data_IF_320331668986
#
_entry.id   IF_320331668986
#
_cell.length_a   1.000
_cell.length_b   1.000
_cell.length_c   1.000
_cell.angle_alpha   90.00
_cell.angle_beta   90.00
_cell.angle_gamma   90.00
#
_symmetry.space_group_name_H-M   'P 1'
#
loop_
_entity.id
_entity.type
_entity.pdbx_description
1 polymer ?
#
# COMPACT_ATOMS: atom_id res chain seq x y z
N UNK A 1 4.03 -20.57 -1.91
CA UNK A 1 4.41 -20.37 -0.55
C UNK A 1 3.76 -21.18 1.13
N UNK A 2 4.35 -21.19 1.74
CA UNK A 2 4.56 -22.26 2.93
C UNK A 2 3.14 -21.29 4.10
N UNK A 3 2.66 -21.77 4.76
CA UNK A 3 2.01 -21.47 6.09
C UNK A 3 2.70 -21.77 7.09
N UNK A 4 3.44 -20.33 8.18
CA UNK A 4 4.59 -20.62 8.95
C UNK A 4 3.96 -21.38 9.98
N UNK A 5 5.38 -21.79 10.33
CA UNK A 5 5.41 -22.66 11.40
C UNK A 5 5.69 -22.08 12.98
N UNK A 6 4.72 -21.97 14.13
CA UNK A 6 5.65 -21.07 15.01
C UNK A 6 4.87 -20.23 16.04
N UNK A 7 3.76 -20.22 15.75
CA UNK A 7 2.82 -19.35 16.35
C UNK A 7 1.65 -20.41 16.91
N UNK A 8 1.12 -20.83 17.85
CA UNK A 8 0.31 -21.73 18.48
C UNK A 8 -1.00 -21.16 17.79
N UNK A 9 -1.77 -21.80 16.84
CA UNK A 9 -3.16 -21.36 16.72
C UNK A 9 -3.03 -20.28 15.31
N UNK A 10 -2.34 -20.41 14.59
CA UNK A 10 -2.46 -19.81 13.37
C UNK A 10 -3.83 -19.78 12.45
N UNK A 11 -4.40 -20.19 12.86
CA UNK A 11 -5.75 -20.32 12.59
C UNK A 11 -6.88 -20.25 13.95
N UNK A 12 -7.73 -19.20 13.64
CA UNK A 12 -8.38 -18.52 14.74
C UNK A 12 -9.78 -17.89 13.33
N UNK A 13 -10.90 -18.87 13.95
CA UNK A 13 -12.22 -18.54 13.74
C UNK A 13 -12.89 -17.91 14.22
N UNK A 14 -12.90 -16.92 13.60
CA UNK A 14 -14.07 -15.55 14.90
C UNK A 14 -14.87 -15.09 13.31
N UNK A 15 -16.09 -15.26 13.89
CA UNK A 15 -17.14 -14.46 12.71
C UNK A 15 -17.31 -15.35 11.28
N UNK A 16 -16.82 -16.24 11.17
CA UNK A 16 -16.67 -17.07 9.71
C UNK A 16 -15.13 -16.42 9.10
N UNK A 17 -14.42 -15.54 9.92
CA UNK A 17 -12.98 -15.41 9.34
C UNK A 17 -12.15 -15.90 9.75
N UNK A 18 -11.09 -16.56 8.70
CA UNK A 18 -9.64 -16.94 8.75
C UNK A 18 -8.99 -16.23 8.78
N UNK A 19 -7.72 -16.47 9.59
CA UNK A 19 -6.30 -15.73 9.87
C UNK A 19 -5.02 -16.49 9.35
N UNK A 20 -4.16 -16.25 7.85
CA UNK A 20 -3.64 -16.61 7.38
C UNK A 20 -2.18 -15.97 8.05
N UNK A 21 -1.33 -16.87 8.09
CA UNK A 21 0.13 -15.98 7.89
C UNK A 21 0.90 -17.04 7.53
N UNK A 22 1.81 -16.56 6.35
CA UNK A 22 2.70 -17.07 5.36
C UNK A 22 3.87 -17.07 5.49
N UNK A 23 5.08 -18.02 5.63
CA UNK A 23 6.21 -17.32 5.30
C UNK A 23 6.79 -16.37 4.87
N UNK A 24 6.49 -16.11 3.16
CA UNK A 24 6.73 -15.00 2.32
C UNK A 24 5.10 -14.83 1.74
N UNK A 25 4.81 -13.77 1.19
CA UNK A 25 3.61 -13.08 0.74
C UNK A 25 3.71 -12.29 -0.21
N UNK A 26 3.43 -12.27 -1.77
CA UNK A 26 2.84 -11.03 -2.29
C UNK A 26 2.19 -10.73 -2.43
N UNK A 27 0.80 -10.62 -1.23
CA UNK A 27 0.25 -9.46 -0.44
C UNK A 27 1.27 -8.31 0.38
N UNK A 28 0.75 -6.93 -0.09
CA UNK A 28 1.37 -5.90 0.35
C UNK A 28 -0.16 -5.97 1.62
N UNK A 29 0.28 -5.89 2.57
CA UNK A 29 -0.10 -5.56 3.92
C UNK A 29 -0.05 -3.99 4.67
N UNK A 30 -1.63 -3.18 4.54
CA UNK A 30 -1.96 -1.99 5.23
C UNK A 30 -0.71 -1.69 5.84
N UNK A 31 -0.60 -0.53 4.94
CA UNK A 31 1.09 0.54 5.49
C UNK A 31 0.88 2.04 4.74
N UNK A 32 1.80 2.41 5.67
CA UNK A 32 1.73 4.52 5.23
C UNK A 32 0.68 4.61 4.38
N UNK A 33 -0.63 4.59 4.56
CA UNK A 33 -1.67 5.33 4.30
C UNK A 33 -2.38 4.58 3.03
N UNK A 34 -1.54 3.16 2.33
CA UNK A 34 -2.24 2.33 1.25
C UNK A 34 -2.82 1.34 2.17
N UNK A 35 -4.56 1.02 1.32
CA UNK A 35 -4.84 -0.54 2.28
C UNK A 35 -4.11 -1.40 1.76
N UNK A 36 -4.51 -2.66 2.34
CA UNK A 36 -3.72 -3.82 1.91
C UNK A 36 -4.62 -4.32 0.76
N UNK A 37 -3.44 -5.56 0.42
CA UNK A 37 -4.23 -6.48 -1.03
C UNK A 37 -5.01 -7.34 -0.47
N UNK A 38 -5.82 -7.52 -1.56
CA UNK A 38 -7.30 -8.96 -1.45
C UNK A 38 -6.31 -9.80 -3.03
N UNK A 39 -7.07 -11.14 -2.71
CA UNK A 39 -6.96 -11.88 -3.44
C UNK A 39 -7.40 -13.70 -3.37
N UNK A 40 -6.41 -14.49 -3.44
CA UNK A 40 -6.94 -15.62 -2.78
C UNK A 40 -5.50 -16.52 -2.25
N UNK A 41 -6.03 -17.52 -1.75
CA UNK A 41 -5.42 -18.19 -1.15
C UNK A 41 -5.69 -19.63 -1.70
N UNK A 42 -4.83 -20.48 -2.03
CA UNK A 42 -5.42 -21.78 -2.38
C UNK A 42 -4.49 -22.77 -2.96
N UNK A 43 -4.59 -23.96 -2.92
CA UNK A 43 -4.20 -25.41 -3.06
C UNK A 43 -5.32 -26.22 -3.45
N UNK A 44 -4.61 -27.92 -3.80
CA UNK A 44 -6.05 -28.56 -4.22
C UNK A 44 -6.92 -29.32 -2.88
N UNK A 45 -6.57 -28.96 -1.67
CA UNK A 45 -7.12 -29.04 -0.49
C UNK A 45 -7.99 -28.14 0.01
N UNK A 46 -7.96 -26.77 -0.48
CA UNK A 46 -8.40 -25.52 0.24
C UNK A 46 -8.73 -24.58 -1.11
N UNK A 47 -9.54 -23.43 -0.35
CA UNK A 47 -9.66 -21.66 -1.31
C UNK A 47 -10.27 -21.37 -0.51
N UNK A 48 -9.41 -19.84 0.11
CA UNK A 48 -9.64 -19.36 0.91
C UNK A 48 -9.50 -17.70 0.15
N UNK A 49 -10.82 -16.65 -0.28
CA UNK A 49 -10.21 -15.83 -0.66
C UNK A 49 -10.02 -14.58 0.71
N UNK A 50 -8.35 -13.81 -0.18
CA UNK A 50 -7.98 -12.64 1.09
C UNK A 50 -9.03 -11.33 0.78
N UNK A 51 -9.60 -10.52 1.89
CA UNK A 51 -10.15 -9.82 1.99
C UNK A 51 -10.26 -8.38 2.36
N UNK A 52 -8.70 -8.66 3.02
CA UNK A 52 -7.89 -7.44 3.93
C UNK A 52 -6.50 -7.81 4.22
N UNK A 53 -5.74 -7.76 3.91
CA UNK A 53 -4.08 -7.86 4.57
C UNK A 53 -3.68 -6.77 5.60
N UNK A 54 -3.27 -7.25 6.64
CA UNK A 54 -2.95 -6.40 7.66
C UNK A 54 -1.48 -6.48 8.11
N UNK A 55 -0.81 -5.67 8.84
CA UNK A 55 0.67 -5.84 9.95
C UNK A 55 0.66 -6.41 11.11
N UNK A 56 1.20 -6.78 11.71
CA UNK A 56 1.09 -7.22 13.47
C UNK A 56 2.48 -7.54 14.08
N UNK A 57 3.46 -6.41 14.21
CA UNK A 57 4.65 -6.50 14.62
C UNK A 57 5.31 -7.01 13.33
N UNK A 58 6.13 -7.95 13.00
CA UNK A 58 6.83 -8.69 11.58
C UNK A 58 5.96 -9.77 11.21
N UNK A 59 5.18 -9.33 10.97
CA UNK A 59 3.81 -10.94 10.91
C UNK A 59 2.62 -10.12 10.07
N UNK A 60 2.86 -10.73 8.71
CA UNK A 60 1.33 -9.85 7.59
C UNK A 60 0.51 -11.36 7.67
N UNK A 61 -0.37 -10.77 8.19
CA UNK A 61 -2.12 -11.51 8.44
C UNK A 61 -2.99 -11.21 7.47
N UNK A 62 -3.06 -11.97 6.79
CA UNK A 62 -4.45 -12.18 5.38
C UNK A 62 -5.57 -12.67 6.33
N UNK A 63 -6.52 -11.71 6.16
CA UNK A 63 -7.83 -11.73 6.89
C UNK A 63 -8.49 -12.47 5.33
N UNK A 64 -9.31 -13.64 5.85
CA UNK A 64 -9.93 -14.36 4.94
C UNK A 64 -10.81 -14.96 4.53
N UNK A 65 -12.12 -15.01 4.02
CA UNK A 65 -13.15 -16.27 3.91
C UNK A 65 -12.71 -17.20 3.33
N UNK A 66 -13.67 -18.73 4.16
CA UNK A 66 -13.01 -19.96 3.44
C UNK A 66 -14.05 -19.82 2.54
N UNK A 67 -13.88 -20.36 1.14
CA UNK A 67 -14.31 -20.54 0.16
C UNK A 67 -14.87 -21.93 0.05
N UNK A 68 -14.00 -22.97 0.43
CA UNK A 68 -13.96 -24.70 0.14
C UNK A 68 -12.56 -25.09 1.10
N UNK A 69 -12.98 -26.79 1.70
CA UNK A 69 -12.01 -27.38 1.95
C UNK A 69 -11.52 -26.71 3.51
N UNK A 70 -10.52 -27.27 3.47
CA UNK A 70 -10.07 -27.35 4.96
C UNK A 70 -8.73 -26.78 5.08
N UNK A 71 -8.18 -25.85 5.83
CA UNK A 71 -7.07 -25.29 6.40
C UNK A 71 -5.85 -26.57 7.53
N UNK A 72 -4.61 -26.52 6.57
CA UNK A 72 -3.93 -27.37 7.74
C UNK A 72 -2.58 -26.49 8.08
N UNK A 73 -1.82 -26.75 8.53
CA UNK A 73 -0.40 -26.14 9.11
C UNK A 73 0.47 -26.71 7.83
N UNK A 74 1.51 -25.86 7.60
CA UNK A 74 2.60 -26.72 6.87
C UNK A 74 2.41 -27.13 5.75
N UNK A 75 0.99 -26.09 4.67
CA UNK A 75 0.75 -26.62 3.98
C UNK A 75 1.36 -25.76 2.86
N UNK A 76 1.56 -26.04 1.75
CA UNK A 76 2.33 -25.25 0.20
C UNK A 76 0.42 -24.42 -0.04
N UNK A 77 0.46 -22.97 -0.84
CA UNK A 77 0.06 -22.92 -1.03
C UNK A 77 -0.01 -21.91 -2.23
N UNK A 78 -0.69 -21.52 -3.43
CA UNK A 78 -0.61 -20.32 -4.29
C UNK A 78 -1.41 -19.58 -3.83
N UNK A 79 -0.79 -18.17 -4.25
CA UNK A 79 -0.65 -16.74 -3.92
C UNK A 79 -1.32 -15.74 -5.05
N UNK A 80 -2.54 -15.40 -4.92
CA UNK A 80 -3.01 -14.42 -6.29
C UNK A 80 -3.81 -13.34 -6.03
N UNK A 81 -2.77 -11.94 -6.18
CA UNK A 81 -3.65 -11.36 -5.54
C UNK A 81 -4.31 -10.63 -6.66
N UNK A 82 -5.36 -9.81 -6.55
CA UNK A 82 -6.16 -9.29 -7.36
C UNK A 82 -5.45 -7.67 -8.11
N UNK A 83 -4.23 -8.25 -9.34
CA UNK A 83 -3.92 -7.21 -10.06
C UNK A 83 -4.05 -6.45 -10.54
N UNK A 84 -5.86 -5.80 -10.67
CA UNK A 84 -6.02 -4.81 -11.35
C UNK A 84 -6.32 -3.63 -10.38
N UNK A 85 -6.88 -4.56 -9.11
CA UNK A 85 -6.98 -3.20 -7.88
C UNK A 85 -5.72 -3.05 -7.51
N UNK A 86 -4.45 -3.94 -7.31
CA UNK A 86 -3.16 -3.00 -7.03
C UNK A 86 -3.25 -2.22 -7.78
N UNK A 87 -2.95 -2.15 -9.25
CA UNK A 87 -2.80 -1.40 -10.38
C UNK A 87 -3.46 0.30 -10.17
N UNK A 88 -4.18 0.11 -9.59
CA UNK A 88 -5.35 1.26 -9.33
C UNK A 88 -4.76 1.86 -7.94
N UNK A 89 -4.71 1.36 -6.97
CA UNK A 89 -3.87 1.63 -5.76
C UNK A 89 -2.09 2.35 -6.18
N UNK A 90 -1.44 1.59 -6.84
CA UNK A 90 0.01 2.41 -7.77
C UNK A 90 -0.29 3.75 -7.83
N UNK A 91 -1.50 3.50 -8.85
CA UNK A 91 -1.77 4.73 -9.83
C UNK A 91 -2.07 6.31 -8.67
N UNK A 92 -3.07 5.47 -7.80
CA UNK A 92 -3.42 6.61 -6.67
C UNK A 92 -2.45 6.77 -5.73
N UNK A 93 -1.23 5.99 -5.14
CA UNK A 93 -0.02 5.95 -4.78
C UNK A 93 0.95 7.48 -5.34
N UNK A 94 1.00 7.03 -6.52
CA UNK A 94 1.54 8.09 -7.55
C UNK A 94 1.10 9.42 -7.65
N UNK A 95 -0.12 9.37 -7.92
CA UNK A 95 -0.74 10.35 -7.82
C UNK A 95 -0.73 11.46 -6.33
N UNK A 96 -0.52 10.49 -5.26
CA UNK A 96 -0.68 11.07 -3.69
C UNK A 96 0.36 12.29 -3.87
N UNK A 97 1.53 11.50 -4.16
CA UNK A 97 2.95 12.50 -4.28
C UNK A 97 2.85 13.17 -5.35
N UNK A 98 2.47 13.02 -6.41
CA UNK A 98 2.27 14.48 -7.24
C UNK A 98 1.64 15.47 -6.43
N UNK A 99 0.32 15.26 -5.71
CA UNK A 99 -0.29 16.05 -4.91
C UNK A 99 0.35 16.84 -4.12
N UNK A 100 1.11 16.17 -3.42
CA UNK A 100 1.56 16.46 -2.13
C UNK A 100 2.81 17.78 -2.68
N UNK A 101 3.85 17.74 -3.82
CA UNK A 101 4.38 17.93 -4.64
C UNK A 101 4.15 20.16 -5.09
N UNK A 102 2.44 19.32 -5.94
CA UNK A 102 2.08 20.08 -5.91
C UNK A 102 1.52 21.61 -5.19
N UNK A 103 1.38 20.64 -4.07
CA UNK A 103 0.48 21.73 -2.62
C UNK A 103 1.88 22.49 -2.80
N UNK A 104 2.58 21.78 -2.29
CA UNK A 104 3.79 22.42 -2.07
C UNK A 104 4.80 23.61 -3.17
N UNK A 105 4.61 23.34 -4.32
CA UNK A 105 4.96 24.32 -5.44
C UNK A 105 4.01 25.76 -5.45
N UNK A 106 2.60 25.45 -5.03
CA UNK A 106 1.63 26.55 -4.89
C UNK A 106 1.57 27.12 -3.35
N UNK A 107 1.79 26.19 -2.40
CA UNK A 107 0.88 26.94 -0.85
C UNK A 107 2.08 26.99 -0.07
N UNK A 108 3.40 26.57 -0.77
CA UNK A 108 4.83 26.98 -0.19
C UNK A 108 5.13 25.67 0.85
N UNK A 109 6.36 25.87 1.75
CA UNK A 109 7.31 24.37 1.64
C UNK A 109 6.51 24.40 3.41
N UNK A 110 5.57 24.92 4.12
CA UNK A 110 4.91 24.63 5.22
C UNK A 110 3.99 23.62 5.27
N UNK A 111 3.39 23.37 4.00
CA UNK A 111 2.69 21.73 3.07
C UNK A 111 3.26 20.90 4.33
N UNK A 112 2.88 19.98 4.87
CA UNK A 112 3.20 18.98 5.69
C UNK A 112 2.38 17.84 5.62
N UNK A 113 2.40 17.03 5.41
CA UNK A 113 1.56 15.33 5.36
C UNK A 113 0.68 15.09 6.72
N UNK A 114 -0.26 15.64 7.04
CA UNK A 114 -0.89 14.86 8.39
C UNK A 114 -1.33 13.45 8.54
N UNK A 115 -1.68 12.91 7.45
CA UNK A 115 -2.22 11.71 6.73
C UNK A 115 -2.26 11.14 5.80
N UNK A 116 -2.50 10.27 5.17
CA UNK A 116 -2.80 9.98 4.09
C UNK A 116 -3.76 8.36 3.92
N UNK A 117 -4.56 8.40 2.96
CA UNK A 117 -5.45 7.07 2.55
C UNK A 117 -5.36 7.03 0.57
N UNK A 118 -4.71 6.00 0.56
CA UNK A 118 -4.94 5.57 -0.79
C UNK A 118 -5.40 4.04 -1.32
N UNK A 119 -6.32 4.18 -1.79
CA UNK A 119 -7.67 3.73 -2.15
C UNK A 119 -7.97 3.12 -3.87
N UNK A 120 -8.14 2.02 -4.58
CA UNK A 120 -8.31 1.74 -5.57
C UNK A 120 -9.03 3.32 -6.68
N UNK A 121 -9.92 3.37 -5.98
CA UNK A 121 -11.18 4.39 -6.59
C UNK A 121 -10.59 6.10 -6.42
N UNK A 122 -10.19 6.31 -5.01
CA UNK A 122 -9.64 7.43 -4.86
C UNK A 122 -8.41 7.29 -3.94
N UNK A 123 -7.94 8.64 -3.73
CA UNK A 123 -7.08 8.93 -2.65
C UNK A 123 -7.49 9.93 -1.94
N UNK A 124 -6.85 10.28 -0.67
CA UNK A 124 -7.14 11.35 0.32
C UNK A 124 -5.72 11.78 0.59
N UNK A 125 -5.02 13.32 0.75
CA UNK A 125 -3.77 13.82 1.45
C UNK A 125 -4.58 14.85 2.34
N UNK A 126 -4.67 14.36 3.91
CA UNK A 126 -4.50 15.62 4.95
C UNK A 126 -3.20 16.40 4.65
N UNK A 127 -3.15 17.61 4.95
CA UNK A 127 -2.36 18.46 5.21
C UNK A 127 -2.40 19.31 5.99
N UNK A 128 -0.86 20.36 6.92
CA UNK A 128 -1.26 21.11 7.22
C UNK A 128 -0.94 22.27 6.98
N UNK A 129 -2.38 23.35 6.84
CA UNK A 129 -2.56 24.71 5.89
C UNK A 129 -3.05 25.71 7.30
N UNK A 130 -2.92 26.72 7.00
CA UNK A 130 -3.47 27.61 8.01
C UNK A 130 -4.81 28.46 7.70
N UNK A 131 -5.17 28.30 6.43
CA UNK A 131 -6.62 28.71 6.07
C UNK A 131 -6.92 28.00 5.13
N UNK A 132 -7.93 28.75 4.26
CA UNK A 132 -8.75 27.41 3.62
C UNK A 132 -8.28 27.70 2.45
N UNK A 133 -7.79 27.14 1.33
CA UNK A 133 -6.98 27.07 0.06
C UNK A 133 -8.44 27.18 -1.16
N UNK A 134 -7.39 28.93 -1.66
CA UNK A 134 -8.33 28.98 -2.88
C UNK A 134 -8.64 28.63 -4.14
N UNK A 135 -9.77 28.56 -5.09
CA UNK A 135 -9.99 27.90 -5.56
C UNK A 135 -9.17 28.54 -7.01
N UNK A 136 -8.53 29.07 -7.12
CA UNK A 136 -7.84 29.42 -8.08
C UNK A 136 -6.45 28.99 -7.77
N UNK A 137 -5.71 28.68 -5.97
CA UNK A 137 -5.30 27.92 -6.50
C UNK A 137 -5.62 26.22 -6.46
N UNK A 138 -6.32 25.80 -5.89
CA UNK A 138 -6.82 24.25 -6.36
C UNK A 138 -6.64 24.09 -7.91
N UNK A 139 -7.34 25.28 -8.58
CA UNK A 139 -7.22 25.06 -10.46
C UNK A 139 -5.60 24.96 -10.30
N UNK A 140 -4.67 25.59 -10.00
CA UNK A 140 -3.12 25.57 -10.00
C UNK A 140 -2.68 24.45 -9.89
N UNK A 141 -3.14 24.08 -8.54
CA UNK A 141 -2.85 22.36 -7.77
C UNK A 141 -3.03 21.23 -9.24
N UNK A 142 -4.50 21.38 -9.33
CA UNK A 142 -4.87 20.31 -10.71
C UNK A 142 -4.01 20.47 -11.63
N UNK A 143 -3.68 21.56 -12.12
CA UNK A 143 -3.35 21.91 -13.78
C UNK A 143 -1.50 21.20 -13.40
N UNK A 144 -0.91 21.39 -12.34
CA UNK A 144 0.05 20.85 -12.20
C UNK A 144 0.40 19.32 -12.68
N UNK A 145 -0.25 18.74 -11.37
CA UNK A 145 -0.57 17.33 -11.04
C UNK A 145 -1.06 16.89 -12.35
N UNK A 146 -1.81 17.17 -13.19
CA UNK A 146 -2.14 16.75 -14.67
C UNK A 146 -1.10 16.79 -15.86
N UNK A 147 -0.05 17.88 -15.67
CA UNK A 147 0.43 17.91 -16.74
C UNK A 147 1.70 16.90 -16.45
N UNK A 148 2.09 16.95 -14.92
CA UNK A 148 3.33 15.68 -14.28
C UNK A 148 2.88 14.20 -15.30
N UNK A 149 1.36 14.03 -15.04
CA UNK A 149 0.61 12.78 -15.03
C UNK A 149 0.90 12.92 -16.53
N UNK A 150 0.69 13.27 -17.68
CA UNK A 150 0.27 13.57 -18.99
C UNK A 150 2.16 14.02 -19.75
N UNK A 151 3.18 14.09 -19.04
CA UNK A 151 5.01 13.92 -19.23
C UNK A 151 5.31 12.45 -18.89
N UNK A 152 4.43 11.60 -18.68
CA UNK A 152 4.71 9.99 -18.63
C UNK A 152 5.82 9.93 -17.75
N UNK A 153 6.76 10.18 -17.17
CA UNK A 153 7.72 10.30 -16.66
C UNK A 153 7.85 9.09 -16.43
N UNK A 154 9.34 8.56 -16.62
CA UNK A 154 9.64 6.68 -16.35
C UNK A 154 10.14 6.75 -14.80
N UNK A 155 9.37 6.20 -14.01
CA UNK A 155 10.11 6.15 -12.83
C UNK A 155 10.99 5.14 -12.24
N UNK A 156 12.22 5.32 -11.53
CA UNK A 156 13.17 4.02 -11.75
C UNK A 156 13.26 4.05 -9.91
N UNK A 157 13.50 3.19 -9.30
CA UNK A 157 13.59 2.65 -8.23
C UNK A 157 14.87 1.99 -7.52
N UNK A 158 15.57 3.21 -6.94
CA UNK A 158 16.51 2.66 -6.61
C UNK A 158 16.86 2.43 -4.25
N UNK A 159 17.76 1.38 -4.23
CA UNK A 159 17.54 0.67 -2.78
C UNK A 159 19.19 1.99 -2.43
N UNK A 160 18.97 2.20 -1.59
CA UNK A 160 20.21 3.18 -1.17
C UNK A 160 19.63 3.08 0.73
N UNK A 161 20.35 3.92 1.68
CA UNK A 161 20.66 4.24 2.75
C UNK A 161 19.66 5.20 3.48
N UNK A 162 19.33 5.72 3.93
CA UNK A 162 18.56 6.74 4.31
C UNK A 162 19.46 8.26 4.25
N UNK A 163 20.71 8.01 5.14
CA UNK A 163 21.35 8.85 4.89
C UNK A 163 21.86 9.45 3.30
N UNK A 164 22.07 8.53 2.70
CA UNK A 164 22.49 9.32 0.90
C UNK A 164 21.14 9.09 0.23
N UNK A 165 19.95 8.82 0.55
CA UNK A 165 19.22 9.44 0.28
C UNK A 165 18.82 10.96 0.26
N UNK A 166 18.84 10.88 1.19
CA UNK A 166 18.92 12.59 2.35
C UNK A 166 19.63 13.23 1.89
N UNK A 167 20.83 12.88 1.41
CA UNK A 167 22.38 13.68 0.33
C UNK A 167 21.58 14.23 -0.35
N UNK A 168 20.76 13.43 -1.62
CA UNK A 168 20.31 13.81 -2.85
C UNK A 168 19.03 13.84 -3.01
N UNK A 169 18.90 14.61 -2.08
CA UNK A 169 17.71 15.68 -1.69
C UNK A 169 16.39 14.59 -2.07
N UNK A 170 16.47 13.57 -1.32
CA UNK A 170 14.80 13.09 -1.32
C UNK A 170 14.19 12.94 -0.15
N UNK A 171 12.88 13.15 -0.35
CA UNK A 171 12.21 13.81 0.23
C UNK A 171 11.22 12.82 1.28
N UNK A 172 11.73 12.84 2.44
CA UNK A 172 11.58 11.86 3.39
C UNK A 172 9.95 11.77 3.90
N UNK A 173 8.89 11.68 3.14
CA UNK A 173 7.62 11.34 3.71
C UNK A 173 7.41 10.12 4.56
N UNK A 174 6.57 10.35 5.32
CA UNK A 174 6.17 9.07 6.05
C UNK A 174 5.69 8.10 5.12
N UNK A 175 5.06 7.86 3.92
CA UNK A 175 4.66 7.30 3.41
C UNK A 175 5.93 6.41 2.50
N UNK A 176 7.11 7.14 1.94
CA UNK A 176 8.49 6.88 1.21
C UNK A 176 9.26 5.88 1.87
N UNK A 177 9.57 6.34 3.69
CA UNK A 177 10.83 5.60 4.28
C UNK A 177 10.26 4.33 5.04
N UNK A 178 9.03 3.75 5.19
CA UNK A 178 9.04 2.40 5.37
C UNK A 178 8.03 1.61 4.53
N UNK A 179 7.89 2.25 3.21
CA UNK A 179 7.32 0.66 2.16
C UNK A 179 8.17 0.83 0.63
N UNK A 180 10.03 0.76 1.34
CA UNK A 180 11.01 0.29 0.39
C UNK A 180 10.41 -1.22 -0.13
N UNK A 181 9.81 -2.12 0.87
CA UNK A 181 9.68 -3.48 0.19
C UNK A 181 8.24 -3.41 -0.52
N UNK A 182 7.61 -2.87 -0.92
CA UNK A 182 6.12 -3.02 -1.38
C UNK A 182 5.86 -2.50 -2.95
N UNK A 183 6.18 -1.37 -3.15
CA UNK A 183 6.22 -0.35 -4.42
C UNK A 183 7.29 -1.24 -5.77
N UNK A 184 8.41 -1.92 -5.20
CA UNK A 184 9.63 -2.50 -5.79
C UNK A 184 9.68 -3.44 -6.21
N UNK A 185 8.50 -4.19 -5.75
CA UNK A 185 8.21 -5.50 -6.19
C UNK A 185 7.66 -5.80 -7.53
N UNK A 186 7.89 -5.09 -8.41
CA UNK A 186 6.42 -4.95 -9.66
C UNK A 186 7.34 -5.60 -11.06
#
# INVERSE_FOLDING_TARGET
WTLSRGLGDVYKRQDDKVYIVLDNTPFYAESGGQIGDIGVIENKDFSAKVVDTQKNGDFIIHICSLVSGNILENMNVSCKIDSIRRKDIKINHSATHLLHQALKDVLGNHINQAGSLVHPDYLRLDVTHPSKIDTKDITAIELLVNNKIAENISVETDIQSLEDAKKEGATALFCLLYTSDAADEL
#
